data_IF_130809591526
#
_entry.id   IF_130809591526
#
_cell.length_a   1.000
_cell.length_b   1.000
_cell.length_c   1.000
_cell.angle_alpha   90.00
_cell.angle_beta   90.00
_cell.angle_gamma   90.00
#
_symmetry.space_group_name_H-M   'P 1'
#
loop_
_entity.id
_entity.type
_entity.pdbx_description
1 polymer ?
#
# COMPACT_ATOMS: atom_id res chain seq x y z
N UNK A 1 6.73 4.24 -15.59
CA UNK A 1 5.39 3.79 -14.76
C UNK A 1 6.10 5.00 -14.37
N UNK A 2 4.42 5.70 -13.86
CA UNK A 2 4.47 7.43 -13.50
C UNK A 2 3.76 7.32 -12.35
N UNK A 3 4.99 8.01 -11.11
CA UNK A 3 4.31 8.20 -9.74
C UNK A 3 3.78 9.34 -9.01
N UNK A 4 2.48 9.28 -8.94
CA UNK A 4 2.67 10.37 -8.77
C UNK A 4 1.85 10.69 -6.87
N UNK A 5 2.75 11.89 -6.12
CA UNK A 5 2.12 12.07 -4.71
C UNK A 5 1.10 12.66 -4.40
N UNK A 6 0.11 11.79 -4.54
CA UNK A 6 -1.30 11.90 -4.43
C UNK A 6 -1.85 10.81 -3.84
N UNK A 7 -3.42 10.91 -2.57
CA UNK A 7 -3.49 10.13 -2.25
C UNK A 7 -4.83 9.31 -3.16
N UNK A 8 -5.32 8.10 -2.53
CA UNK A 8 -6.08 7.39 -3.38
C UNK A 8 -7.42 7.25 -2.15
N UNK A 9 -8.16 7.59 -2.33
CA UNK A 9 -9.67 6.57 -1.88
C UNK A 9 -10.99 7.34 -2.32
N UNK A 10 -12.12 6.50 -1.79
CA UNK A 10 -13.22 6.32 -2.73
C UNK A 10 -13.14 6.11 -4.10
N UNK A 11 -12.82 5.27 -4.58
CA UNK A 11 -11.96 4.98 -5.48
C UNK A 11 -11.80 5.83 -6.79
N UNK A 12 -10.76 7.19 -5.82
CA UNK A 12 -10.35 8.34 -6.75
C UNK A 12 -8.73 8.96 -6.22
N UNK A 13 -8.10 9.42 -7.12
CA UNK A 13 -7.26 10.04 -7.49
C UNK A 13 -7.14 11.44 -6.71
N UNK A 14 -6.70 12.34 -5.43
CA UNK A 14 -7.12 13.41 -5.08
C UNK A 14 -6.14 14.48 -5.38
N UNK A 15 -6.70 15.63 -5.31
CA UNK A 15 -5.18 16.95 -5.75
C UNK A 15 -4.76 16.63 -4.60
N UNK A 16 -3.74 17.55 -5.06
CA UNK A 16 -2.20 17.82 -4.02
C UNK A 16 -2.92 18.74 -2.65
N UNK A 17 -3.86 19.87 -2.48
CA UNK A 17 -4.33 20.17 -1.75
C UNK A 17 -4.91 19.04 -0.30
N UNK A 18 -5.69 18.06 -0.90
CA UNK A 18 -6.49 17.12 -0.65
C UNK A 18 -5.28 16.23 0.75
N UNK A 19 -4.51 15.99 -0.42
CA UNK A 19 -3.56 14.78 0.23
C UNK A 19 -2.62 14.68 1.18
N UNK A 20 -2.41 16.49 0.90
CA UNK A 20 -1.27 17.37 1.64
C UNK A 20 -2.07 17.50 3.26
N UNK A 21 -3.25 17.80 2.86
CA UNK A 21 -3.95 18.23 4.19
C UNK A 21 -4.14 16.84 5.22
N UNK A 22 -4.12 15.41 4.58
CA UNK A 22 -4.34 14.28 5.34
C UNK A 22 -3.35 13.78 5.90
N UNK A 23 -2.21 14.20 4.79
CA UNK A 23 -0.58 14.41 6.03
C UNK A 23 0.18 15.31 6.76
N UNK A 24 -0.69 16.37 6.44
CA UNK A 24 -0.83 17.34 7.67
C UNK A 24 -1.04 16.84 8.98
N UNK A 25 -2.51 15.75 8.74
CA UNK A 25 -2.92 15.39 9.93
C UNK A 25 -2.35 14.53 10.69
N UNK A 26 -1.68 13.56 9.95
CA UNK A 26 -1.36 12.31 9.99
C UNK A 26 0.51 12.80 10.74
N UNK A 27 1.24 13.85 10.44
CA UNK A 27 2.35 14.42 10.67
C UNK A 27 2.38 15.46 11.62
N UNK A 28 0.96 16.21 11.76
CA UNK A 28 0.88 17.53 12.88
C UNK A 28 1.85 18.53 12.08
N UNK A 29 1.83 18.84 10.71
CA UNK A 29 2.43 19.73 10.26
C UNK A 29 1.34 20.72 9.27
N UNK A 30 1.99 21.43 8.67
CA UNK A 30 1.54 22.84 8.25
C UNK A 30 1.47 23.27 6.60
N UNK A 31 1.79 22.07 5.93
CA UNK A 31 1.82 22.74 4.42
C UNK A 31 0.53 22.77 3.76
N UNK A 32 -0.41 22.62 3.73
CA UNK A 32 -1.50 22.43 3.22
C UNK A 32 -2.04 23.95 2.51
N UNK A 33 -1.60 25.22 3.20
CA UNK A 33 -1.73 26.56 3.06
C UNK A 33 -0.98 26.50 1.85
N UNK A 34 0.48 26.04 2.01
CA UNK A 34 1.71 26.29 0.96
C UNK A 34 1.43 26.13 -0.09
N UNK A 35 0.67 24.15 -0.49
CA UNK A 35 0.41 23.97 -1.53
C UNK A 35 -0.73 24.70 -2.32
N UNK A 36 -1.74 24.94 -1.35
CA UNK A 36 -3.20 25.85 -2.25
C UNK A 36 -2.43 26.91 -2.80
N UNK A 37 -1.69 27.65 -2.32
CA UNK A 37 -1.25 28.79 -3.31
C UNK A 37 -0.42 28.87 -4.04
N UNK A 38 -0.08 27.36 -4.44
CA UNK A 38 0.80 26.80 -5.82
C UNK A 38 2.56 27.19 -5.34
N UNK A 39 2.71 27.60 -3.92
CA UNK A 39 4.40 27.53 -3.15
C UNK A 39 5.00 26.31 -3.17
N UNK A 40 3.91 25.09 -2.64
CA UNK A 40 4.86 24.00 -2.99
C UNK A 40 3.92 22.94 -3.54
N UNK A 41 4.75 22.12 -3.76
CA UNK A 41 3.88 21.12 -4.21
C UNK A 41 3.68 19.68 -3.55
N UNK A 42 2.59 18.42 -3.58
CA UNK A 42 2.58 17.85 -3.34
C UNK A 42 3.93 16.83 -3.39
N UNK A 43 4.29 16.73 -4.40
CA UNK A 43 5.95 15.86 -4.47
C UNK A 43 7.15 16.07 -3.38
N UNK A 44 6.99 17.96 -3.45
CA UNK A 44 8.26 18.17 -2.04
C UNK A 44 7.60 18.41 -1.10
N UNK A 45 6.41 17.98 -0.88
CA UNK A 45 6.02 17.38 0.44
C UNK A 45 6.34 16.29 1.12
N UNK A 46 6.01 15.39 0.24
CA UNK A 46 6.40 13.96 0.05
C UNK A 46 7.91 13.52 0.33
N UNK A 47 8.48 14.05 -0.61
CA UNK A 47 10.57 14.22 -0.27
C UNK A 47 10.17 14.69 1.01
N UNK A 48 10.04 15.93 1.44
CA UNK A 48 10.31 16.46 2.81
C UNK A 48 9.74 15.43 4.14
N UNK A 49 8.78 14.75 3.93
CA UNK A 49 7.72 13.86 4.90
C UNK A 49 8.90 12.52 4.82
N UNK A 50 9.44 12.07 3.94
CA UNK A 50 10.71 10.99 3.31
C UNK A 50 11.82 11.37 4.19
N UNK A 51 12.54 12.25 3.95
CA UNK A 51 13.81 12.74 4.50
C UNK A 51 13.71 12.54 5.84
N UNK A 52 11.88 13.45 6.40
CA UNK A 52 12.05 13.53 8.09
C UNK A 52 11.13 12.40 8.86
N UNK A 53 11.14 11.06 8.01
CA UNK A 53 10.63 10.02 8.55
C UNK A 53 9.38 10.17 9.07
N UNK A 54 8.16 11.43 8.45
CA UNK A 54 6.70 11.29 8.32
C UNK A 54 6.05 10.20 7.18
N UNK A 55 5.02 10.50 7.80
CA UNK A 55 3.87 9.64 6.76
C UNK A 55 3.74 10.50 5.50
N UNK A 56 3.39 9.63 4.22
CA UNK A 56 2.89 9.92 3.03
C UNK A 56 2.73 9.29 2.35
N UNK A 57 2.02 9.64 1.00
CA UNK A 57 1.36 8.76 0.37
C UNK A 57 1.42 8.27 -0.97
N UNK A 58 1.60 7.60 -2.22
CA UNK A 58 1.44 8.04 -3.78
C UNK A 58 0.63 7.18 -4.40
N UNK A 59 0.22 7.57 -6.14
CA UNK A 59 -0.09 6.19 -6.60
C UNK A 59 0.77 6.05 -7.67
N UNK A 60 0.78 4.82 -8.68
CA UNK A 60 2.02 4.39 -9.77
C UNK A 60 0.67 4.15 -10.86
N UNK A 61 0.66 4.48 -11.88
CA UNK A 61 0.25 4.42 -12.91
C UNK A 61 0.95 3.84 -14.03
N UNK A 62 0.41 3.29 -14.87
CA UNK A 62 0.87 2.32 -16.23
C UNK A 62 1.08 4.18 -16.95
N UNK A 63 0.03 5.12 -17.11
CA UNK A 63 0.31 6.36 -18.26
C UNK A 63 -0.60 7.38 -17.55
N UNK A 64 -0.35 8.62 -17.99
CA UNK A 64 -1.26 9.74 -17.70
C UNK A 64 -2.68 9.56 -17.67
N UNK A 65 -3.48 8.87 -18.65
CA UNK A 65 -4.82 8.90 -19.00
C UNK A 65 -4.87 7.52 -17.99
N UNK A 66 -4.33 6.54 -17.14
CA UNK A 66 -5.38 5.80 -16.53
C UNK A 66 -6.10 5.85 -15.63
N UNK A 67 -7.40 6.00 -15.63
CA UNK A 67 -8.77 5.83 -14.78
C UNK A 67 -8.00 5.78 -13.40
N UNK A 68 -7.49 4.70 -13.21
CA UNK A 68 -6.94 4.00 -11.83
C UNK A 68 -5.45 3.89 -11.64
N UNK A 69 -5.42 4.40 -10.66
CA UNK A 69 -3.27 3.86 -10.58
C UNK A 69 -4.06 2.08 -10.54
N UNK A 70 -1.92 1.60 -10.82
CA UNK A 70 -1.91 0.63 -10.84
C UNK A 70 -2.25 -0.29 -9.35
N UNK A 71 -1.20 0.70 -8.33
CA UNK A 71 -1.07 0.93 -7.26
C UNK A 71 -1.31 1.81 -6.16
N UNK A 72 -1.68 2.02 -5.09
CA UNK A 72 -1.45 3.31 -4.39
C UNK A 72 -0.72 2.81 -2.79
N UNK A 73 0.32 3.40 -2.69
CA UNK A 73 1.25 2.77 -1.30
C UNK A 73 0.92 4.20 -0.87
N UNK A 74 1.51 3.53 0.93
CA UNK A 74 1.46 4.53 1.87
C UNK A 74 2.47 3.90 2.26
N UNK A 75 3.26 5.20 2.82
CA UNK A 75 4.33 5.08 3.83
C UNK A 75 4.62 5.00 4.70
N UNK A 76 4.45 4.86 6.29
CA UNK A 76 4.26 5.14 7.79
C UNK A 76 5.45 5.10 8.37
N UNK A 77 6.28 5.41 8.27
CA UNK A 77 7.92 5.15 9.23
C UNK A 77 7.54 4.72 10.76
N UNK A 78 6.77 5.98 11.30
CA UNK A 78 6.32 5.93 12.64
C UNK A 78 5.71 4.68 13.33
N UNK A 79 5.09 4.41 12.36
CA UNK A 79 4.66 2.89 12.57
C UNK A 79 5.69 1.29 11.76
N UNK A 80 6.69 1.89 11.72
CA UNK A 80 7.22 1.12 10.98
C UNK A 80 6.29 -0.09 9.68
N UNK A 81 6.06 0.96 8.91
CA UNK A 81 4.55 -0.17 8.13
C UNK A 81 4.89 0.51 6.84
N UNK A 82 5.09 -0.03 5.95
CA UNK A 82 4.59 -0.04 4.33
C UNK A 82 3.14 -0.91 3.88
N UNK A 83 2.54 0.08 3.11
CA UNK A 83 1.10 -0.62 2.93
C UNK A 83 1.18 -0.50 1.26
N UNK A 84 1.41 -1.97 0.31
CA UNK A 84 0.93 -1.15 -1.04
C UNK A 84 -0.38 -1.76 -1.61
N UNK A 85 -1.33 -1.33 -2.24
CA UNK A 85 -2.44 -1.78 -2.38
C UNK A 85 -2.76 -1.30 -3.99
N UNK A 86 -2.84 -3.03 -4.65
CA UNK A 86 -3.09 -2.98 -6.08
C UNK A 86 -4.70 -2.73 -6.23
N UNK A 87 -4.40 -2.17 -7.61
CA UNK A 87 -5.90 -1.29 -7.68
C UNK A 87 -6.47 -2.53 -9.01
N UNK A 88 -7.70 -2.75 -9.10
CA UNK A 88 -8.43 -3.42 -10.52
C UNK A 88 -9.00 -2.73 -11.50
N UNK A 89 -9.35 -2.89 -12.71
CA UNK A 89 -9.99 -2.03 -13.99
C UNK A 89 -11.07 -1.60 -13.22
N UNK A 90 -11.98 -1.77 -11.81
CA UNK A 90 -12.94 -0.87 -11.23
C UNK A 90 -12.95 -0.34 -10.28
N UNK A 91 -11.29 0.22 -9.87
CA UNK A 91 -11.00 1.09 -8.66
C UNK A 91 -11.05 0.22 -7.73
N UNK A 92 -10.90 -0.97 -7.43
CA UNK A 92 -10.96 -1.63 -6.20
C UNK A 92 -9.70 -2.46 -5.89
N UNK A 93 -9.83 -2.65 -4.47
CA UNK A 93 -7.94 -2.76 -4.12
C UNK A 93 -8.49 -4.80 -4.28
N UNK A 94 -7.84 -5.16 -4.83
CA UNK A 94 -7.34 -6.66 -5.38
C UNK A 94 -6.69 -7.84 -4.25
N UNK A 95 -5.39 -6.88 -4.29
CA UNK A 95 -3.99 -6.97 -3.78
C UNK A 95 -3.87 -6.22 -2.58
N UNK A 96 -3.19 -6.79 -1.65
CA UNK A 96 -2.43 -5.67 -0.38
C UNK A 96 -1.41 -6.62 -0.17
N UNK A 97 -0.22 -5.74 -0.26
CA UNK A 97 0.60 -6.39 0.64
C UNK A 97 1.36 -5.41 1.79
N UNK A 98 1.17 -5.81 3.32
CA UNK A 98 1.75 -5.17 4.07
C UNK A 98 3.07 -5.47 4.65
N UNK A 99 3.81 -4.45 4.46
CA UNK A 99 5.75 -4.48 5.02
C UNK A 99 5.53 -3.96 6.38
N UNK A 100 6.43 -5.02 7.20
CA UNK A 100 7.31 -4.24 8.60
C UNK A 100 8.74 -3.99 8.50
N UNK A 101 8.59 -3.04 8.92
CA UNK A 101 10.35 -2.79 9.72
C UNK A 101 10.82 -3.34 10.72
N UNK A 102 11.77 -4.83 9.88
CA UNK A 102 12.07 -5.24 11.05
C UNK A 102 13.58 -5.32 11.36
N UNK A 103 14.72 -5.02 11.25
CA UNK A 103 15.45 -4.49 11.46
C UNK A 103 16.10 -2.28 11.38
N UNK A 104 17.36 -2.91 12.32
CA UNK A 104 17.74 -1.37 12.80
C UNK A 104 18.39 -0.40 11.44
N UNK A 105 18.79 -1.38 10.07
CA UNK A 105 18.45 -0.55 8.92
C UNK A 105 17.97 -0.12 8.36
N UNK A 106 16.67 -0.67 8.72
CA UNK A 106 15.29 -0.09 8.16
C UNK A 106 15.22 -0.98 6.92
N UNK A 107 15.22 -2.08 6.90
CA UNK A 107 15.02 -3.51 6.08
C UNK A 107 13.72 -3.85 6.49
N UNK A 108 12.59 -3.63 5.44
CA UNK A 108 11.02 -4.47 5.08
C UNK A 108 11.20 -5.74 4.98
N UNK A 109 10.32 -6.50 5.74
CA UNK A 109 9.81 -8.23 5.56
C UNK A 109 8.48 -8.11 5.12
N UNK A 110 8.00 -8.65 4.39
CA UNK A 110 6.28 -9.21 3.56
C UNK A 110 5.61 -9.57 4.79
N UNK A 111 4.80 -9.12 5.37
CA UNK A 111 4.57 -9.75 6.87
C UNK A 111 2.65 -10.57 6.53
N UNK A 112 2.57 -9.06 5.67
CA UNK A 112 1.13 -9.89 5.37
C UNK A 112 0.58 -9.86 4.00
N UNK A 113 0.27 -10.55 3.41
CA UNK A 113 -0.77 -10.78 1.98
C UNK A 113 -1.88 -11.02 1.93
N UNK A 114 -3.17 -10.19 1.01
CA UNK A 114 -4.48 -9.96 1.32
C UNK A 114 -5.21 -10.23 -0.25
N UNK A 115 -5.31 -11.33 -0.32
CA UNK A 115 -5.98 -11.57 -2.05
C UNK A 115 -7.79 -11.17 -2.50
N UNK A 116 -8.31 -10.50 -2.83
CA UNK A 116 -9.69 -10.65 -2.44
C UNK A 116 -10.02 -10.71 -4.13
N UNK A 117 -10.91 -11.55 -3.99
CA UNK A 117 -11.65 -11.79 -5.68
C UNK A 117 -13.31 -11.29 -5.54
N UNK A 118 -13.57 -10.46 -6.24
CA UNK A 118 -14.73 -10.14 -6.27
C UNK A 118 -15.65 -10.96 -7.29
N UNK A 119 -16.63 -10.39 -7.21
CA UNK A 119 -18.01 -11.37 -8.04
C UNK A 119 -17.92 -10.68 -9.01
N UNK A 120 -17.55 -11.61 -10.22
CA UNK A 120 -17.64 -11.50 -11.83
C UNK A 120 -18.71 -10.79 -12.18
N UNK A 121 -18.88 -9.92 -12.82
CA UNK A 121 -20.34 -9.48 -13.61
C UNK A 121 -21.04 -8.20 -12.81
N UNK A 122 -20.36 -8.35 -11.65
CA UNK A 122 -21.25 -7.16 -11.02
C UNK A 122 -20.21 -5.75 -10.83
N UNK A 123 -20.30 -4.70 -10.85
CA UNK A 123 -19.72 -3.53 -10.50
C UNK A 123 -19.68 -3.22 -8.92
N UNK A 124 -20.43 -4.03 -8.17
CA UNK A 124 -20.33 -3.61 -7.10
C UNK A 124 -19.31 -3.91 -6.09
N UNK A 125 -18.83 -3.69 -4.99
CA UNK A 125 -17.81 -4.04 -4.03
C UNK A 125 -17.91 -5.36 -3.14
N UNK A 126 -18.59 -6.07 -4.02
CA UNK A 126 -19.55 -7.26 -3.61
C UNK A 126 -18.37 -8.73 -3.72
N UNK A 127 -17.53 -9.18 -2.85
CA UNK A 127 -16.53 -10.45 -2.66
C UNK A 127 -17.05 -11.39 -2.84
N UNK A 128 -16.89 -12.49 -3.27
CA UNK A 128 -16.71 -13.73 -3.16
C UNK A 128 -15.71 -14.49 -2.31
N UNK A 129 -14.84 -14.17 -2.27
CA UNK A 129 -13.80 -14.66 -1.38
C UNK A 129 -12.72 -13.49 -1.00
N UNK A 130 -12.03 -14.04 0.25
CA UNK A 130 -10.33 -13.22 0.52
C UNK A 130 -9.44 -14.40 0.74
N UNK A 131 -8.45 -14.32 0.70
CA UNK A 131 -7.64 -14.93 0.98
C UNK A 131 -6.31 -14.13 1.85
N UNK A 132 -5.89 -14.56 3.06
CA UNK A 132 -4.98 -13.64 3.70
C UNK A 132 -3.99 -14.46 4.01
N UNK A 133 -2.58 -14.38 3.80
CA UNK A 133 -1.33 -14.99 3.84
C UNK A 133 -0.52 -13.86 4.91
N UNK A 134 -0.25 -14.60 6.40
CA UNK A 134 0.65 -14.54 7.24
C UNK A 134 1.86 -15.07 7.30
N UNK A 135 3.26 -14.36 7.41
CA UNK A 135 4.70 -14.77 7.83
C UNK A 135 5.27 -13.94 8.60
N UNK A 136 5.98 -15.21 9.14
CA UNK A 136 6.95 -14.65 9.93
C UNK A 136 8.56 -14.65 9.35
N UNK A 137 9.64 -14.35 10.07
CA UNK A 137 10.99 -14.21 9.85
C UNK A 137 11.80 -15.67 10.27
N UNK A 138 10.85 -16.40 10.55
CA UNK A 138 11.26 -17.62 11.18
C UNK A 138 11.03 -18.91 10.26
N UNK A 139 10.33 -18.49 9.29
CA UNK A 139 9.79 -19.59 7.94
C UNK A 139 8.32 -19.98 7.81
N UNK A 140 7.87 -19.47 9.35
CA UNK A 140 6.66 -20.24 9.55
C UNK A 140 5.47 -19.07 8.70
N UNK A 141 4.20 -19.69 8.11
CA UNK A 141 3.09 -19.44 7.74
C UNK A 141 1.73 -19.80 7.76
N UNK A 142 0.86 -18.85 7.87
CA UNK A 142 -0.67 -19.33 7.70
C UNK A 142 -1.23 -18.67 6.71
N UNK A 143 -2.35 -19.61 6.08
CA UNK A 143 -3.01 -19.18 5.03
C UNK A 143 -4.76 -19.29 5.63
N UNK A 144 -5.08 -17.87 5.42
CA UNK A 144 -6.91 -18.53 5.48
C UNK A 144 -7.71 -17.83 4.62
N UNK A 145 -8.83 -18.19 3.98
CA UNK A 145 -9.62 -18.17 3.23
C UNK A 145 -10.67 -18.05 3.87
N UNK A 146 -11.57 -16.77 3.14
CA UNK A 146 -12.59 -16.26 3.87
C UNK A 146 -13.60 -16.37 2.80
N UNK A 147 -14.92 -16.96 2.97
CA UNK A 147 -16.00 -17.06 2.11
C UNK A 147 -17.09 -16.31 2.70
N UNK A 148 -16.90 -14.76 2.57
CA UNK A 148 -17.48 -13.81 3.12
C UNK A 148 -19.41 -14.25 3.25
N UNK A 149 -19.66 -14.24 2.02
CA UNK A 149 -20.84 -15.38 1.50
C UNK A 149 -21.89 -15.77 1.74
N UNK A 150 -20.68 -16.87 2.95
CA UNK A 150 -21.76 -17.65 3.57
C UNK A 150 -21.19 -18.23 5.18
N UNK A 151 -20.37 -17.29 5.43
CA UNK A 151 -19.72 -16.92 6.47
C UNK A 151 -19.16 -17.91 7.45
N UNK A 152 -18.14 -18.81 6.39
CA UNK A 152 -17.51 -19.40 6.58
C UNK A 152 -15.92 -19.30 6.25
N UNK A 153 -14.51 -20.37 6.65
CA UNK A 153 -13.71 -19.84 6.55
C UNK A 153 -13.02 -21.19 6.58
N UNK A 154 -12.04 -21.47 5.63
CA UNK A 154 -11.03 -22.25 5.55
C UNK A 154 -9.50 -21.89 6.14
N UNK A 155 -9.01 -22.89 6.77
CA UNK A 155 -7.57 -22.51 7.08
C UNK A 155 -6.54 -23.46 6.49
N UNK A 156 -5.53 -23.21 6.37
CA UNK A 156 -4.61 -23.85 5.79
C UNK A 156 -2.74 -23.42 6.53
N UNK A 157 -2.30 -24.60 7.28
CA UNK A 157 -1.09 -24.48 7.65
C UNK A 157 -0.19 -25.26 7.53
N UNK A 158 1.43 -24.98 6.96
CA UNK A 158 2.15 -25.73 6.47
C UNK A 158 3.04 -26.15 7.62
N UNK A 159 3.63 -27.29 7.91
CA UNK A 159 4.02 -27.74 8.64
C UNK A 159 5.62 -27.68 7.94
N UNK A 160 6.11 -27.08 7.43
CA UNK A 160 7.60 -27.25 6.48
C UNK A 160 7.59 -25.43 6.45
N UNK A 161 9.02 -25.24 7.28
CA UNK A 161 9.56 -24.31 7.05
C UNK A 161 9.86 -23.65 5.27
N UNK A 162 9.21 -22.61 5.17
CA UNK A 162 9.75 -22.08 3.78
C UNK A 162 11.00 -20.92 3.95
N UNK A 163 11.53 -20.96 2.76
CA UNK A 163 12.66 -19.72 2.63
C UNK A 163 12.09 -18.38 2.35
N UNK A 164 11.85 -17.71 2.89
CA UNK A 164 11.21 -16.38 2.29
C UNK A 164 12.75 -15.60 2.44
N UNK A 165 13.78 -15.74 2.42
CA UNK A 165 14.32 -14.80 1.74
C UNK A 165 14.14 -13.64 0.75
N UNK A 166 13.73 -13.73 0.09
CA UNK A 166 12.41 -13.09 -1.26
C UNK A 166 11.73 -12.20 -0.64
N UNK A 167 10.83 -12.20 0.68
CA UNK A 167 9.84 -11.29 1.25
C UNK A 167 10.90 -10.15 2.20
N UNK A 168 11.95 -9.90 1.98
CA UNK A 168 12.40 -8.91 2.25
C UNK A 168 13.04 -7.78 1.29
N UNK A 169 13.04 -6.55 1.62
CA UNK A 169 12.78 -5.63 0.69
C UNK A 169 13.81 -4.18 1.86
N UNK A 170 14.63 -3.94 0.63
CA UNK A 170 15.49 -2.22 1.27
C UNK A 170 13.94 -1.57 1.91
N UNK A 171 14.48 -0.63 2.64
CA UNK A 171 13.68 0.77 2.58
C UNK A 171 13.77 1.28 1.26
N UNK A 172 13.18 1.79 0.51
CA UNK A 172 12.97 2.75 -0.11
C UNK A 172 13.63 4.02 -0.67
N UNK A 173 14.62 4.59 -1.48
CA UNK A 173 14.45 5.45 -1.34
C UNK A 173 13.54 6.12 -2.27
N UNK A 174 13.46 7.68 -1.93
CA UNK A 174 12.46 8.66 -2.70
C UNK A 174 12.24 8.66 -4.05
N UNK A 175 11.00 8.06 -4.81
CA UNK A 175 11.35 7.83 -5.82
C UNK A 175 11.33 6.54 -6.84
N UNK A 176 11.91 5.83 -5.68
CA UNK A 176 12.64 4.19 -6.11
C UNK A 176 11.60 3.22 -5.65
N UNK A 177 10.70 2.90 -6.29
CA UNK A 177 9.55 1.86 -5.42
C UNK A 177 9.50 0.54 -5.49
N UNK A 178 10.09 0.40 -7.04
CA UNK A 178 9.87 -0.86 -7.66
C UNK A 178 10.25 -2.26 -6.61
N UNK A 179 10.95 -2.27 -5.49
CA UNK A 179 11.20 -3.40 -4.94
C UNK A 179 9.93 -3.70 -4.04
N UNK A 180 9.43 -2.88 -3.52
CA UNK A 180 8.09 -3.27 -2.29
C UNK A 180 6.47 -3.36 -3.54
N UNK A 181 7.10 -3.00 -4.95
CA UNK A 181 5.96 -3.15 -5.87
C UNK A 181 5.93 -4.48 -6.68
N UNK A 182 6.81 -4.80 -7.05
CA UNK A 182 7.24 -6.17 -7.91
C UNK A 182 7.48 -7.03 -7.38
N UNK A 183 7.05 -7.29 -6.28
CA UNK A 183 7.29 -8.47 -4.90
C UNK A 183 6.27 -10.06 -5.76
#
# INVERSE_FOLDING_TARGET
>A
MIVKYLGFFMQKIKDQTSSVSRWDTWNNTKFRNKVEKGKLTSEEVAKYNHEHLLGYEFCVLHSEKSLYPYCYVTIVPRNKYVGVHFIDNEGRTYLKYHFGEVKEDRTLFLEEVWFTQYIAGNSSEDEEYRMHFAFDQDGNYAARKYIDSKGKYEDYEGNQKLDFSGLYEKYPEFGQYEGIIQL
#
